data_IF_011333647030
#
_entry.id   IF_011333647030
#
_cell.length_a   1.000
_cell.length_b   1.000
_cell.length_c   1.000
_cell.angle_alpha   90.00
_cell.angle_beta   90.00
_cell.angle_gamma   90.00
#
_symmetry.space_group_name_H-M   'P 1'
#
loop_
_entity.id
_entity.type
_entity.pdbx_description
1 polymer ?
#
# COMPACT_ATOMS: atom_id res chain seq x y z
N UNK A 1 24.73 -7.59 11.95
CA UNK A 1 23.40 -6.72 12.15
C UNK A 1 22.78 -7.81 12.56
N UNK A 2 22.14 -8.94 12.93
CA UNK A 2 21.22 -9.35 13.45
C UNK A 2 20.37 -9.21 14.76
N UNK A 3 21.24 -7.97 15.52
CA UNK A 3 21.26 -7.89 17.08
C UNK A 3 19.48 -6.64 16.80
N UNK A 4 19.85 -5.91 14.97
CA UNK A 4 18.20 -4.90 15.28
C UNK A 4 17.00 -5.84 15.65
N UNK A 5 17.36 -6.71 15.05
CA UNK A 5 15.47 -7.60 15.62
C UNK A 5 15.65 -8.39 16.58
N UNK A 6 16.52 -8.11 17.74
CA UNK A 6 16.32 -7.87 19.15
C UNK A 6 16.04 -7.14 19.86
N UNK A 7 15.79 -5.92 19.46
CA UNK A 7 15.12 -4.63 19.88
C UNK A 7 13.91 -4.12 19.24
N UNK A 8 14.00 -4.72 18.43
CA UNK A 8 12.68 -4.28 17.38
C UNK A 8 12.03 -6.09 17.57
N UNK A 9 10.39 -5.95 17.89
CA UNK A 9 9.87 -6.76 17.89
C UNK A 9 9.56 -7.09 16.48
N UNK A 10 10.15 -8.29 15.82
CA UNK A 10 9.80 -8.98 14.47
C UNK A 10 8.74 -8.58 13.63
N UNK A 11 7.80 -9.44 14.59
CA UNK A 11 6.39 -9.09 14.41
C UNK A 11 5.67 -7.86 13.89
N UNK A 12 5.90 -7.04 14.11
CA UNK A 12 5.49 -5.39 14.80
C UNK A 12 6.15 -4.77 13.55
N UNK A 13 7.63 -5.31 13.08
CA UNK A 13 8.01 -4.71 11.88
C UNK A 13 7.77 -5.47 10.84
N UNK A 14 7.27 -6.74 10.74
CA UNK A 14 6.87 -7.00 9.91
C UNK A 14 5.20 -6.62 9.39
N UNK A 15 4.47 -6.28 10.53
CA UNK A 15 3.13 -6.05 10.44
C UNK A 15 3.17 -4.57 10.08
N UNK A 16 3.65 -3.68 10.55
CA UNK A 16 4.37 -2.12 10.16
C UNK A 16 4.88 -1.89 8.58
N UNK A 17 5.61 -2.37 8.30
CA UNK A 17 6.05 -2.69 6.87
C UNK A 17 4.99 -3.23 6.14
N UNK A 18 3.71 -4.30 5.90
CA UNK A 18 3.27 -4.69 5.14
C UNK A 18 1.89 -3.86 5.42
N UNK A 19 1.74 -2.87 6.65
CA UNK A 19 0.98 -2.13 6.68
C UNK A 19 1.05 -0.79 5.74
N UNK A 20 1.93 -0.34 6.20
CA UNK A 20 2.77 1.29 4.93
C UNK A 20 2.18 0.21 4.05
N UNK A 21 2.83 -0.24 3.05
CA UNK A 21 3.16 -0.94 1.91
C UNK A 21 1.46 -0.81 1.15
N UNK A 22 0.60 -1.73 2.17
CA UNK A 22 -0.87 -1.85 2.21
C UNK A 22 -1.46 -0.66 1.82
N UNK A 23 -1.16 0.08 2.87
CA UNK A 23 -2.02 1.86 2.60
C UNK A 23 -1.21 2.70 1.36
N UNK A 24 -0.38 2.41 1.15
CA UNK A 24 0.68 3.10 0.20
C UNK A 24 -0.47 2.64 -1.50
N UNK A 25 -0.02 1.48 -1.72
CA UNK A 25 -0.72 1.12 -2.72
C UNK A 25 -2.16 1.10 -3.09
N UNK A 26 -3.22 1.18 -1.66
CA UNK A 26 -4.49 1.09 -2.09
C UNK A 26 -4.68 2.97 -2.32
N UNK A 27 -3.97 3.79 -1.85
CA UNK A 27 -3.54 5.10 -1.82
C UNK A 27 -3.51 5.37 -3.26
N UNK A 28 -2.31 4.87 -3.99
CA UNK A 28 -2.39 5.09 -5.48
C UNK A 28 -3.24 4.22 -6.09
N UNK A 29 -3.90 3.31 -6.03
CA UNK A 29 -5.06 2.59 -6.67
C UNK A 29 -6.24 3.45 -6.75
N UNK A 30 -6.06 4.14 -5.59
CA UNK A 30 -7.82 4.91 -5.54
C UNK A 30 -7.32 6.20 -6.69
N UNK A 31 -6.25 6.81 -6.32
CA UNK A 31 -6.40 8.14 -6.95
C UNK A 31 -6.30 7.40 -8.82
N UNK A 32 -5.58 6.53 -9.05
CA UNK A 32 -5.73 5.96 -10.39
C UNK A 32 -7.43 6.13 -10.77
N UNK A 33 -7.87 5.39 -9.97
CA UNK A 33 -9.44 4.71 -9.88
C UNK A 33 -9.95 6.65 -10.22
N UNK A 34 -9.80 7.34 -9.01
CA UNK A 34 -10.41 9.05 -9.11
C UNK A 34 -9.98 9.57 -10.46
N UNK A 35 -9.59 9.29 -11.01
CA UNK A 35 -9.03 10.00 -12.70
C UNK A 35 -9.58 9.58 -13.65
N UNK A 36 -10.62 10.35 -14.36
CA UNK A 36 -10.93 9.52 -15.87
C UNK A 36 -10.41 8.96 -16.85
N UNK A 37 -8.70 8.81 -17.07
CA UNK A 37 -8.36 8.47 -17.49
C UNK A 37 -7.40 7.21 -17.24
N UNK A 38 -7.11 7.02 -16.24
CA UNK A 38 -6.71 6.14 -15.71
C UNK A 38 -7.75 4.98 -15.05
N UNK A 39 -8.85 5.04 -14.60
CA UNK A 39 -10.00 4.81 -14.29
C UNK A 39 -10.58 3.71 -15.03
N UNK A 40 -10.03 2.38 -15.12
CA UNK A 40 -10.03 0.80 -15.56
C UNK A 40 -11.49 0.97 -15.22
N UNK A 41 -11.78 0.91 -14.10
CA UNK A 41 -13.65 0.39 -13.83
C UNK A 41 -14.64 1.00 -14.43
N UNK A 42 -14.23 2.63 -14.77
CA UNK A 42 -15.01 3.37 -15.45
C UNK A 42 -14.76 3.90 -16.96
N UNK A 43 -14.18 2.53 -17.59
CA UNK A 43 -13.81 2.51 -18.99
C UNK A 43 -14.98 2.84 -19.88
N UNK A 44 -15.42 3.58 -20.52
CA UNK A 44 -16.62 3.40 -21.67
C UNK A 44 -17.91 3.54 -21.12
N UNK A 45 -18.69 4.49 -20.75
CA UNK A 45 -19.83 4.66 -19.93
C UNK A 45 -20.45 6.30 -19.80
N UNK A 46 -20.07 7.48 -20.85
CA UNK A 46 -21.17 8.17 -21.25
C UNK A 46 -20.96 8.42 -22.25
#
# INVERSE_FOLDING_TARGET
MHKIWHYVDVRRALVGLHVFLAVLAFTIHFILLSTEKYNWLGGVGG
#
